data_IF_217765037657
#
_entry.id   IF_217765037657
#
_cell.length_a   1.000
_cell.length_b   1.000
_cell.length_c   1.000
_cell.angle_alpha   90.00
_cell.angle_beta   90.00
_cell.angle_gamma   90.00
#
_symmetry.space_group_name_H-M   'P 1'
#
loop_
_entity.id
_entity.type
_entity.pdbx_description
1 polymer ?
#
# COMPACT_ATOMS: atom_id res chain seq x y z
N UNK A 1 -9.41 12.79 2.34
CA UNK A 1 -8.73 11.50 2.44
C UNK A 1 -7.39 11.51 3.09
N UNK A 2 -7.21 11.23 4.73
CA UNK A 2 -5.81 11.30 5.24
C UNK A 2 -4.77 10.39 4.33
N UNK A 3 -3.63 10.20 4.07
CA UNK A 3 -2.82 9.18 3.82
C UNK A 3 -2.05 9.28 4.99
N UNK A 4 -1.34 7.88 5.13
CA UNK A 4 -0.17 7.74 6.02
C UNK A 4 0.86 6.74 5.46
N UNK A 5 1.98 6.77 5.67
CA UNK A 5 2.98 5.94 5.31
C UNK A 5 3.94 4.71 5.48
N UNK A 6 3.07 4.00 6.39
CA UNK A 6 3.59 2.94 7.29
C UNK A 6 4.60 2.24 6.90
N UNK A 7 5.59 1.75 7.76
CA UNK A 7 6.42 0.48 7.71
C UNK A 7 6.06 -0.57 8.62
N UNK A 8 6.46 -1.34 8.05
CA UNK A 8 6.32 -2.60 8.83
C UNK A 8 7.02 -3.79 7.79
N UNK A 9 7.48 -5.01 9.12
CA UNK A 9 8.69 -5.90 8.27
C UNK A 9 7.79 -7.29 7.64
N UNK A 10 8.30 -7.58 6.88
CA UNK A 10 7.85 -9.00 5.92
C UNK A 10 8.30 -10.23 7.19
N UNK A 11 7.99 -11.26 6.83
CA UNK A 11 8.66 -12.74 7.38
C UNK A 11 10.03 -13.18 7.54
N UNK A 12 10.56 -12.46 6.01
CA UNK A 12 12.03 -12.78 6.23
C UNK A 12 12.98 -11.38 6.56
N UNK A 13 12.50 -10.28 7.50
CA UNK A 13 13.05 -9.61 8.03
C UNK A 13 12.87 -8.06 7.43
N UNK A 14 12.88 -8.02 6.16
CA UNK A 14 12.79 -6.79 5.55
C UNK A 14 11.95 -5.73 5.56
N UNK A 15 11.99 -4.38 5.68
CA UNK A 15 11.59 -3.33 6.52
C UNK A 15 10.33 -3.20 4.89
N UNK A 16 9.84 -3.07 4.50
CA UNK A 16 8.53 -2.76 3.98
C UNK A 16 8.12 -1.29 3.86
N UNK A 17 7.95 -0.25 2.64
CA UNK A 17 7.00 1.00 2.82
C UNK A 17 5.89 0.49 2.30
N UNK A 18 4.48 1.23 2.51
CA UNK A 18 3.31 1.18 2.50
C UNK A 18 2.84 2.45 1.96
N UNK A 19 1.52 2.68 1.56
CA UNK A 19 0.62 3.90 1.52
C UNK A 19 -0.77 3.27 2.27
N UNK A 20 -1.16 3.63 2.98
CA UNK A 20 -2.36 3.90 3.64
C UNK A 20 -3.28 4.91 3.36
N UNK A 21 -4.54 4.89 2.85
CA UNK A 21 -5.05 5.67 2.38
C UNK A 21 -6.67 5.66 2.74
N UNK A 22 -6.98 6.44 4.23
CA UNK A 22 -7.98 6.48 5.05
C UNK A 22 -9.08 7.36 4.55
N UNK A 23 -10.41 6.89 4.58
CA UNK A 23 -11.79 7.88 3.89
C UNK A 23 -11.59 9.14 5.37
N UNK A 24 -11.79 10.02 4.91
CA UNK A 24 -12.55 11.21 5.82
C UNK A 24 -13.49 10.73 6.81
N UNK A 25 -13.60 10.94 8.29
CA UNK A 25 -14.36 10.54 8.97
C UNK A 25 -14.61 9.32 9.58
N UNK A 26 -15.63 8.76 9.79
CA UNK A 26 -15.82 7.18 10.62
C UNK A 26 -14.56 6.55 10.07
N UNK A 27 -14.14 5.28 10.64
CA UNK A 27 -13.81 4.29 10.81
C UNK A 27 -13.84 3.52 9.40
N UNK A 28 -13.18 3.19 8.79
CA UNK A 28 -13.32 2.08 7.38
C UNK A 28 -13.92 1.00 7.59
N UNK A 29 -14.90 0.68 6.88
CA UNK A 29 -15.90 -0.63 7.20
C UNK A 29 -15.74 -1.70 6.21
N UNK A 30 -14.66 -1.53 5.69
CA UNK A 30 -13.16 -2.49 5.30
C UNK A 30 -12.57 -1.59 4.93
N UNK A 31 -11.08 -3.11 4.58
CA UNK A 31 -9.89 -2.52 4.13
C UNK A 31 -9.48 -3.42 2.77
N UNK A 32 -9.09 -3.01 1.66
CA UNK A 32 -8.40 -3.72 0.64
C UNK A 32 -7.07 -3.17 0.56
N UNK A 33 -6.28 -4.48 0.02
CA UNK A 33 -4.65 -4.54 -0.52
C UNK A 33 -4.99 -4.90 -1.63
N UNK A 34 -4.13 -3.07 -1.98
CA UNK A 34 -3.82 -3.32 -3.71
C UNK A 34 -2.34 -2.77 -4.00
N UNK A 35 -2.32 -4.38 -4.05
CA UNK A 35 -0.81 -5.04 -4.63
C UNK A 35 -0.79 -4.33 -6.41
N UNK A 36 0.16 -3.56 -6.58
CA UNK A 36 0.22 -2.98 -8.05
C UNK A 36 1.59 -3.27 -8.23
N UNK A 37 2.00 -3.31 -9.67
CA UNK A 37 3.28 -2.53 -10.26
C UNK A 37 3.27 -1.31 -10.72
N UNK A 38 2.70 0.08 -10.28
CA UNK A 38 2.33 1.09 -11.19
C UNK A 38 3.50 1.68 -11.62
N UNK A 39 4.48 1.19 -10.53
CA UNK A 39 6.31 2.10 -10.71
C UNK A 39 7.00 0.94 -12.11
N UNK A 40 6.50 0.35 -12.21
CA UNK A 40 6.52 -1.02 -13.77
C UNK A 40 6.30 -0.38 -15.02
N UNK A 41 6.49 1.21 -15.05
CA UNK A 41 5.68 1.93 -16.46
C UNK A 41 6.89 1.80 -17.27
N UNK A 42 7.11 0.79 -17.72
CA UNK A 42 7.73 0.68 -19.11
C UNK A 42 8.23 -0.78 -19.91
N UNK A 43 8.66 -1.64 -19.25
CA UNK A 43 9.78 -2.89 -18.92
C UNK A 43 8.79 -3.91 -18.40
N UNK A 44 7.04 -3.83 -18.50
CA UNK A 44 6.51 -5.73 -18.67
C UNK A 44 6.02 -6.01 -19.82
N UNK A 45 7.05 -7.09 -20.94
CA UNK A 45 6.75 -7.24 -21.40
C UNK A 45 6.26 -8.68 -21.04
N UNK A 46 5.03 -8.85 -21.85
CA UNK A 46 4.47 -10.30 -21.71
C UNK A 46 4.88 -11.13 -22.27
#
# INVERSE_FOLDING_TARGET
>A
MPSENPRFENPGGDTLAARLDLPDGESPYAFALFAHCFTCSKDLEA
#
